data_IF_777432264844
#
_entry.id   IF_777432264844
#
_cell.length_a   1.000
_cell.length_b   1.000
_cell.length_c   1.000
_cell.angle_alpha   90.00
_cell.angle_beta   90.00
_cell.angle_gamma   90.00
#
_symmetry.space_group_name_H-M   'P 1'
#
loop_
_entity.id
_entity.type
_entity.pdbx_description
1 polymer ?
#
# COMPACT_ATOMS: atom_id res chain seq x y z
N UNK A 1 -10.72 32.85 6.39
CA UNK A 1 -9.55 31.63 5.97
C UNK A 1 -10.24 30.62 6.58
N UNK A 2 -9.95 30.64 7.97
CA UNK A 2 -10.25 29.63 9.30
C UNK A 2 -10.81 29.20 8.97
N UNK A 3 -12.19 29.52 8.64
CA UNK A 3 -13.63 29.21 8.24
C UNK A 3 -13.36 27.82 6.82
N UNK A 4 -12.81 28.33 6.40
CA UNK A 4 -12.45 27.52 5.27
C UNK A 4 -12.38 26.24 5.38
N UNK A 5 -10.55 26.50 6.16
CA UNK A 5 -9.91 25.52 6.03
C UNK A 5 -10.74 24.19 7.05
N UNK A 6 -11.20 24.67 8.49
CA UNK A 6 -12.19 23.79 9.12
C UNK A 6 -13.30 22.99 8.19
N UNK A 7 -13.67 23.65 6.90
CA UNK A 7 -14.81 23.00 6.24
C UNK A 7 -14.43 22.27 5.12
N UNK A 8 -12.99 22.42 4.58
CA UNK A 8 -12.30 21.75 3.89
C UNK A 8 -11.28 20.58 4.70
N UNK A 9 -11.49 20.32 6.04
CA UNK A 9 -10.63 18.73 6.57
C UNK A 9 -11.63 18.27 6.84
N UNK A 10 -12.97 18.99 6.83
CA UNK A 10 -13.92 18.05 7.04
C UNK A 10 -14.73 17.25 5.57
N UNK A 11 -14.13 17.64 4.49
CA UNK A 11 -14.39 16.99 3.28
C UNK A 11 -13.46 15.66 3.37
N UNK A 12 -13.89 14.84 2.07
CA UNK A 12 -12.96 13.32 1.91
C UNK A 12 -11.71 13.82 1.32
N UNK A 13 -10.58 12.99 1.29
CA UNK A 13 -9.47 13.08 1.10
C UNK A 13 -8.79 11.71 0.18
N UNK A 14 -7.89 11.62 -0.41
CA UNK A 14 -7.54 10.10 -1.16
C UNK A 14 -7.53 9.30 -0.30
N UNK A 15 -6.97 9.10 0.87
CA UNK A 15 -7.21 8.28 1.87
C UNK A 15 -8.30 7.50 2.47
N UNK A 16 -9.35 8.62 2.49
CA UNK A 16 -10.53 8.63 3.48
C UNK A 16 -11.45 8.95 3.10
N UNK A 17 -12.65 7.99 3.17
CA UNK A 17 -14.30 9.05 2.40
C UNK A 17 -14.35 10.20 3.84
N UNK A 18 -15.34 10.81 2.98
CA UNK A 18 -16.04 11.84 4.17
C UNK A 18 -17.15 11.18 5.10
N UNK A 19 -16.74 11.53 6.46
CA UNK A 19 -17.38 10.84 7.99
C UNK A 19 -19.06 11.45 7.52
N UNK A 20 -19.79 10.64 8.25
CA UNK A 20 -21.24 10.48 7.50
C UNK A 20 -21.85 12.18 8.62
N UNK A 21 -21.54 12.68 9.71
CA UNK A 21 -21.58 13.54 10.12
C UNK A 21 -21.22 15.02 9.15
N UNK A 22 -19.86 14.95 8.87
CA UNK A 22 -19.17 15.80 8.67
C UNK A 22 -19.65 16.83 7.76
N UNK A 23 -20.43 16.37 6.80
CA UNK A 23 -21.03 17.35 5.98
C UNK A 23 -21.97 18.30 6.43
N UNK A 24 -22.87 18.17 7.80
CA UNK A 24 -23.40 19.07 8.48
C UNK A 24 -22.59 19.59 9.53
N UNK A 25 -21.81 19.71 9.84
CA UNK A 25 -20.79 20.64 10.04
C UNK A 25 -20.02 21.82 9.30
N UNK A 26 -19.84 20.97 8.01
CA UNK A 26 -19.15 21.76 7.18
C UNK A 26 -19.59 23.05 6.55
N UNK A 27 -20.83 22.46 6.09
CA UNK A 27 -22.78 23.79 6.24
C UNK A 27 -22.35 24.44 7.15
N UNK A 28 -22.30 24.36 8.11
CA UNK A 28 -22.21 25.36 9.52
C UNK A 28 -21.18 26.72 9.21
N UNK A 29 -19.80 26.08 9.09
CA UNK A 29 -18.66 27.00 9.20
C UNK A 29 -18.83 27.40 7.60
N UNK A 30 -18.84 27.14 6.72
CA UNK A 30 -19.60 27.19 5.14
C UNK A 30 -20.09 28.74 4.87
N UNK A 31 -21.30 28.37 5.97
CA UNK A 31 -22.14 29.71 5.95
C UNK A 31 -21.66 30.88 6.47
N UNK A 32 -20.76 30.57 7.02
CA UNK A 32 -20.31 31.86 7.81
C UNK A 32 -19.35 32.50 7.03
N UNK A 33 -18.37 31.40 6.16
CA UNK A 33 -17.37 31.82 5.80
C UNK A 33 -18.08 32.52 4.32
N UNK A 34 -18.97 32.19 4.01
CA UNK A 34 -19.70 32.89 2.78
C UNK A 34 -20.11 34.31 3.01
N UNK A 35 -20.78 34.67 4.40
CA UNK A 35 -21.19 36.22 4.84
C UNK A 35 -19.83 36.73 4.89
N UNK A 36 -18.71 36.13 4.78
CA UNK A 36 -17.15 37.12 4.97
C UNK A 36 -17.06 37.43 3.60
N UNK A 37 -17.08 36.71 2.59
CA UNK A 37 -16.45 36.22 1.42
C UNK A 37 -16.48 37.57 0.91
N UNK A 38 -17.57 38.48 0.72
CA UNK A 38 -17.68 40.28 -0.22
C UNK A 38 -16.22 41.15 0.17
N UNK A 39 -15.63 40.61 1.85
CA UNK A 39 -14.83 41.24 2.47
C UNK A 39 -13.44 40.68 2.08
N UNK A 40 -13.30 39.16 1.90
CA UNK A 40 -12.22 38.43 2.09
C UNK A 40 -11.31 38.60 0.22
N UNK A 41 -11.67 39.68 -0.82
CA UNK A 41 -10.53 39.09 -1.07
C UNK A 41 -10.67 38.57 -2.40
N UNK A 42 -10.30 38.99 -3.82
CA UNK A 42 -11.29 37.94 -5.15
C UNK A 42 -10.65 36.41 -5.18
N UNK A 43 -9.62 36.00 -4.40
CA UNK A 43 -8.63 34.66 -4.23
C UNK A 43 -9.80 33.81 -3.35
N UNK A 44 -10.26 34.78 -2.11
CA UNK A 44 -10.64 34.15 -0.88
C UNK A 44 -12.19 33.43 -1.51
N UNK A 45 -12.37 34.92 -2.15
CA UNK A 45 -14.12 34.71 -2.34
C UNK A 45 -14.15 33.14 -3.08
N UNK A 46 -13.31 32.92 -4.33
CA UNK A 46 -13.34 32.11 -4.72
C UNK A 46 -13.20 30.95 -4.68
N UNK A 47 -12.29 30.44 -3.59
CA UNK A 47 -11.85 29.42 -2.84
C UNK A 47 -13.52 29.37 -1.71
N UNK A 48 -14.01 30.01 -1.29
CA UNK A 48 -15.21 29.94 -0.72
C UNK A 48 -16.27 29.22 -1.46
N UNK A 49 -16.49 29.80 -2.43
CA UNK A 49 -17.51 29.37 -3.41
C UNK A 49 -17.44 28.17 -4.44
N UNK A 50 -16.02 27.85 -4.40
CA UNK A 50 -15.69 26.33 -4.71
C UNK A 50 -15.56 25.75 -3.79
N UNK A 51 -15.39 25.92 -2.66
CA UNK A 51 -15.60 24.30 -1.94
C UNK A 51 -17.35 24.21 -0.98
N UNK A 52 -18.05 25.30 -1.58
CA UNK A 52 -19.26 25.63 -1.36
C UNK A 52 -20.10 24.66 -2.37
N UNK A 53 -19.06 23.81 -2.93
CA UNK A 53 -20.20 23.12 -4.18
C UNK A 53 -19.66 21.69 -4.28
N UNK A 54 -18.94 21.66 -2.85
CA UNK A 54 -18.96 20.23 -2.50
C UNK A 54 -19.47 19.63 -1.22
N UNK A 55 -20.33 20.35 -0.54
CA UNK A 55 -21.26 20.36 0.10
C UNK A 55 -22.64 20.28 -0.62
N UNK A 56 -23.86 19.70 0.03
CA UNK A 56 -25.13 20.17 0.36
C UNK A 56 -26.05 19.98 1.46
N UNK A 57 -26.66 20.63 1.43
CA UNK A 57 -27.90 20.47 2.59
C UNK A 57 -29.33 19.32 1.89
N UNK A 58 -28.99 18.70 1.05
CA UNK A 58 -29.77 18.07 0.38
C UNK A 58 -28.82 16.46 0.86
N UNK A 59 -29.56 15.60 1.69
CA UNK A 59 -29.18 14.41 2.38
C UNK A 59 -29.15 13.03 1.42
N UNK A 60 -30.32 13.80 -0.39
CA UNK A 60 -29.95 12.69 -1.00
C UNK A 60 -29.04 12.87 -2.13
N UNK A 61 -28.21 14.08 -1.95
CA UNK A 61 -27.13 14.53 -3.15
C UNK A 61 -26.38 13.47 -3.23
N UNK A 62 -25.71 13.27 -4.39
CA UNK A 62 -25.06 12.15 -5.02
C UNK A 62 -23.45 12.85 -4.39
N UNK A 63 -22.94 11.84 -3.99
CA UNK A 63 -21.57 12.49 -3.64
C UNK A 63 -20.12 12.56 -4.37
N UNK A 64 -20.53 11.49 -5.38
CA UNK A 64 -19.62 11.99 -7.04
C UNK A 64 -20.09 13.12 -7.22
N UNK A 65 -21.45 13.64 -7.92
CA UNK A 65 -21.31 14.26 -8.31
C UNK A 65 -20.95 15.77 -7.58
N UNK A 66 -20.99 15.98 -6.17
CA UNK A 66 -20.60 16.67 -5.35
C UNK A 66 -18.89 17.20 -5.43
N UNK A 67 -18.40 15.93 -5.93
CA UNK A 67 -16.90 15.71 -5.87
C UNK A 67 -16.44 16.75 -6.76
N UNK A 68 -17.07 16.00 -8.25
CA UNK A 68 -16.91 16.71 -9.53
C UNK A 68 -17.26 17.85 -9.48
N UNK A 69 -18.45 18.71 -8.84
CA UNK A 69 -18.58 20.31 -9.06
C UNK A 69 -17.45 21.10 -7.96
N UNK A 70 -17.15 19.89 -7.15
CA UNK A 70 -15.76 20.56 -6.50
C UNK A 70 -15.01 21.22 -7.43
N UNK A 71 -14.56 19.79 -8.21
CA UNK A 71 -13.01 19.88 -8.75
C UNK A 71 -13.48 20.78 -10.22
N UNK A 72 -14.25 20.67 -10.94
CA UNK A 72 -14.96 21.93 -12.19
C UNK A 72 -14.62 23.02 -11.46
N UNK A 73 -15.09 23.57 -10.28
CA UNK A 73 -15.08 25.02 -9.41
C UNK A 73 -13.41 25.45 -9.30
N UNK A 74 -12.98 24.04 -8.88
CA UNK A 74 -11.32 24.41 -8.98
C UNK A 74 -10.53 24.71 -9.92
N UNK A 75 -10.84 24.16 -11.18
CA UNK A 75 -10.12 24.28 -12.38
C UNK A 75 -10.71 25.84 -12.41
N UNK A 76 -11.96 26.51 -12.12
CA UNK A 76 -12.33 27.75 -13.09
C UNK A 76 -11.46 28.56 -11.60
N UNK A 77 -11.18 28.34 -10.74
CA UNK A 77 -10.69 28.80 -9.79
C UNK A 77 -8.68 28.67 -10.58
N UNK A 78 -8.37 28.14 -10.91
CA UNK A 78 -7.14 27.65 -11.21
C UNK A 78 -6.89 28.83 -12.48
N UNK A 79 -8.10 28.81 -13.20
CA UNK A 79 -7.76 29.41 -14.61
C UNK A 79 -8.22 30.85 -14.20
N UNK A 80 -8.02 31.13 -13.61
CA UNK A 80 -8.75 32.74 -12.66
C UNK A 80 -7.29 33.25 -11.93
N UNK A 81 -6.48 32.49 -11.09
CA UNK A 81 -5.23 32.86 -10.44
C UNK A 81 -4.45 31.68 -11.10
N UNK A 82 -3.91 31.92 -12.03
CA UNK A 82 -3.15 30.68 -13.06
C UNK A 82 -1.68 30.83 -12.41
N UNK A 83 -1.05 31.62 -11.54
CA UNK A 83 0.08 31.61 -10.83
C UNK A 83 0.53 31.49 -9.67
N UNK A 84 -0.94 31.20 -9.21
CA UNK A 84 -0.67 30.51 -7.26
C UNK A 84 -0.28 29.49 -7.51
N UNK A 85 0.82 28.73 -6.42
CA UNK A 85 0.86 27.13 -6.13
C UNK A 85 0.00 26.78 -5.41
N UNK A 86 -0.43 27.29 -4.61
CA UNK A 86 -1.47 26.83 -4.02
C UNK A 86 -3.10 26.47 -4.42
N UNK A 87 -3.21 27.42 -5.37
CA UNK A 87 -4.55 27.00 -5.78
C UNK A 87 -4.29 25.71 -6.75
N UNK A 88 -3.17 25.49 -7.30
CA UNK A 88 -2.75 25.01 -8.33
C UNK A 88 -2.84 23.76 -7.54
N UNK A 89 -2.33 23.46 -6.44
CA UNK A 89 -2.24 22.19 -5.21
C UNK A 89 -3.76 21.69 -5.31
N UNK A 90 -4.67 22.60 -4.61
CA UNK A 90 -6.31 22.81 -4.33
C UNK A 90 -6.66 21.76 -5.49
N UNK A 91 -6.61 22.43 -6.64
CA UNK A 91 -6.99 21.97 -7.78
C UNK A 91 -6.72 20.22 -8.03
N UNK A 92 -5.23 19.91 -8.17
CA UNK A 92 -4.62 18.63 -7.94
C UNK A 92 -5.27 17.97 -6.84
N UNK A 93 -5.41 18.59 -5.48
CA UNK A 93 -6.25 17.36 -4.67
C UNK A 93 -7.65 17.27 -5.03
N UNK A 94 -8.58 18.29 -5.83
CA UNK A 94 -9.82 18.18 -6.35
C UNK A 94 -10.03 17.41 -7.13
N UNK A 95 -8.95 17.52 -8.35
CA UNK A 95 -9.10 16.10 -9.10
C UNK A 95 -8.64 14.62 -8.81
N UNK A 96 -7.94 14.85 -7.67
CA UNK A 96 -7.28 13.02 -7.05
C UNK A 96 -8.53 12.81 -6.11
N UNK A 97 -9.41 13.77 -5.96
CA UNK A 97 -10.49 12.88 -5.23
C UNK A 97 -11.98 12.45 -6.35
N UNK A 98 -11.60 12.20 -7.72
CA UNK A 98 -12.70 12.22 -8.28
C UNK A 98 -12.40 11.02 -8.41
N UNK A 99 -11.23 10.09 -8.36
CA UNK A 99 -10.88 8.24 -8.50
C UNK A 99 -9.56 8.30 -7.26
N UNK A 100 -10.12 8.38 -6.19
CA UNK A 100 -8.66 7.78 -5.10
C UNK A 100 -8.42 7.09 -5.88
N UNK A 101 -6.98 6.29 -5.37
CA UNK A 101 -6.50 5.30 -5.45
C UNK A 101 -6.22 4.48 -7.11
N UNK A 102 -7.05 5.20 -8.16
CA UNK A 102 -7.51 4.55 -9.58
C UNK A 102 -7.20 5.82 -10.46
N UNK A 103 -5.83 5.55 -9.92
CA UNK A 103 -5.13 7.04 -11.64
C UNK A 103 -4.75 6.68 -13.00
N UNK A 104 -4.23 5.36 -12.55
CA UNK A 104 -3.76 4.71 -14.23
C UNK A 104 -4.44 3.13 -14.93
N UNK A 105 -4.28 3.26 -15.74
CA UNK A 105 -4.46 1.81 -17.03
C UNK A 105 -3.22 1.38 -17.25
N UNK A 106 -3.04 0.36 -18.03
CA UNK A 106 -2.39 -0.33 -18.96
C UNK A 106 -1.15 -0.20 -18.48
N UNK A 107 -1.15 -1.08 -16.52
CA UNK A 107 0.06 -1.42 -16.11
C UNK A 107 1.06 -0.31 -15.49
N UNK A 108 0.17 1.01 -15.44
CA UNK A 108 0.63 1.98 -15.22
C UNK A 108 0.73 3.32 -15.91
N UNK A 109 0.68 2.81 -17.21
CA UNK A 109 1.23 4.12 -18.28
C UNK A 109 0.28 4.80 -18.61
N UNK A 110 -0.64 4.75 -18.81
CA UNK A 110 -2.06 5.52 -19.36
C UNK A 110 -2.88 6.29 -18.34
N UNK A 111 -2.65 7.67 -18.11
CA UNK A 111 -3.66 8.31 -16.91
C UNK A 111 -5.03 8.24 -17.24
N UNK A 112 -6.04 7.87 -16.65
CA UNK A 112 -6.96 7.92 -16.71
C UNK A 112 -7.84 9.51 -16.23
N UNK A 113 -8.69 9.83 -16.99
CA UNK A 113 -9.78 10.51 -17.05
C UNK A 113 -8.90 12.04 -16.76
N UNK A 114 -8.80 12.76 -15.62
CA UNK A 114 -8.41 13.76 -14.86
C UNK A 114 -6.76 13.97 -14.54
N UNK A 115 -6.39 12.35 -14.25
CA UNK A 115 -5.19 12.10 -13.38
C UNK A 115 -3.99 13.00 -14.64
N UNK A 116 -4.08 13.39 -16.08
CA UNK A 116 -3.56 13.96 -16.70
C UNK A 116 -3.01 15.59 -16.03
N UNK A 117 -4.14 16.17 -16.41
CA UNK A 117 -4.39 17.19 -15.61
C UNK A 117 -3.72 17.10 -13.86
N UNK A 118 -4.30 16.64 -13.10
CA UNK A 118 -3.86 16.90 -11.72
C UNK A 118 -2.42 16.13 -11.93
N UNK A 119 -1.73 15.50 -12.40
CA UNK A 119 -0.08 15.61 -12.39
C UNK A 119 0.42 16.67 -13.23
N UNK A 120 0.10 17.09 -14.36
CA UNK A 120 0.65 18.33 -14.94
C UNK A 120 0.33 19.46 -13.64
N UNK A 121 -0.56 19.94 -13.06
CA UNK A 121 -0.57 21.00 -11.90
C UNK A 121 0.67 20.64 -10.90
N UNK A 122 0.23 19.12 -10.48
CA UNK A 122 1.70 19.32 -9.69
C UNK A 122 2.92 19.14 -9.59
N UNK A 123 3.25 18.64 -11.30
CA UNK A 123 4.86 18.92 -11.55
C UNK A 123 5.34 20.43 -12.04
N UNK A 124 4.08 21.22 -12.62
CA UNK A 124 3.79 22.57 -12.20
C UNK A 124 4.21 23.31 -11.58
N UNK A 125 3.82 23.01 -9.96
CA UNK A 125 4.07 23.04 -8.39
C UNK A 125 5.30 23.13 -8.18
N UNK A 126 6.14 21.58 -8.83
CA UNK A 126 7.03 20.98 -8.32
C UNK A 126 8.42 21.64 -9.41
N UNK A 127 7.99 22.36 -10.59
CA UNK A 127 8.72 23.20 -11.16
C UNK A 127 9.58 21.86 -12.12
N UNK A 128 8.71 20.88 -11.91
CA UNK A 128 9.35 19.50 -12.99
C UNK A 128 8.49 20.16 -14.46
N UNK A 129 7.47 20.64 -14.82
CA UNK A 129 6.84 21.07 -16.08
C UNK A 129 6.79 22.66 -16.04
N UNK A 130 7.00 23.58 -16.93
CA UNK A 130 6.59 25.04 -17.41
C UNK A 130 5.35 24.75 -17.51
N UNK A 131 4.33 25.85 -16.68
CA UNK A 131 2.44 25.92 -17.11
C UNK A 131 2.41 27.30 -17.26
N UNK A 132 2.48 27.76 -18.19
CA UNK A 132 2.27 29.68 -18.27
C UNK A 132 2.88 29.93 -17.39
N UNK A 133 2.00 31.29 -16.43
CA UNK A 133 2.32 31.73 -15.10
C UNK A 133 2.26 31.25 -14.15
N UNK A 134 2.76 29.79 -13.66
CA UNK A 134 2.39 28.87 -12.50
C UNK A 134 3.40 29.16 -11.91
N UNK A 135 3.86 30.19 -10.58
CA UNK A 135 4.94 29.80 -10.22
C UNK A 135 5.26 28.90 -9.52
N UNK A 136 6.75 28.23 -9.68
CA UNK A 136 7.30 26.33 -9.34
C UNK A 136 7.64 27.08 -7.22
N UNK A 137 7.02 25.98 -6.71
CA UNK A 137 7.32 25.75 -5.45
C UNK A 137 8.38 24.21 -5.04
N UNK A 138 9.41 24.16 -5.50
CA UNK A 138 10.30 22.81 -5.44
C UNK A 138 10.12 22.10 -3.73
N UNK A 139 9.83 23.00 -3.08
CA UNK A 139 10.06 22.43 -1.78
C UNK A 139 8.47 22.33 -0.98
N UNK A 140 7.42 22.72 -1.82
CA UNK A 140 6.08 22.40 -1.25
C UNK A 140 5.61 21.15 -0.79
N UNK A 141 5.22 20.78 0.60
CA UNK A 141 4.99 19.63 1.35
C UNK A 141 3.92 19.39 0.69
N UNK A 142 2.56 20.07 0.57
CA UNK A 142 1.66 19.10 -0.03
C UNK A 142 1.66 18.56 -2.06
N UNK A 143 2.44 19.57 -2.64
CA UNK A 143 2.47 19.03 -3.49
C UNK A 143 3.48 17.82 -3.79
N UNK A 144 4.47 17.87 -3.03
CA UNK A 144 5.39 16.28 -3.07
C UNK A 144 4.69 15.58 -2.55
N UNK A 145 3.78 15.43 -1.27
CA UNK A 145 2.53 14.39 -0.77
C UNK A 145 1.94 13.85 -2.04
N UNK A 146 1.27 14.97 -2.70
CA UNK A 146 0.33 14.60 -3.67
C UNK A 146 1.04 13.48 -5.07
N UNK A 147 1.97 14.32 -4.96
CA UNK A 147 3.20 13.83 -5.94
C UNK A 147 3.37 12.21 -6.10
N UNK A 148 3.70 11.88 -4.54
CA UNK A 148 4.38 10.06 -4.08
C UNK A 148 2.90 9.36 -5.14
N UNK A 149 1.71 10.26 -4.31
CA UNK A 149 0.41 9.39 -4.13
C UNK A 149 -0.01 9.37 -6.16
N UNK A 150 0.30 10.22 -6.42
CA UNK A 150 -0.22 9.95 -8.00
C UNK A 150 0.52 9.29 -8.97
N UNK A 151 1.89 9.23 -8.70
CA UNK A 151 2.77 8.22 -9.33
C UNK A 151 3.51 6.94 -8.55
N UNK A 152 3.19 6.44 -7.29
CA UNK A 152 3.24 5.87 -6.52
C UNK A 152 3.02 4.32 -7.34
N UNK A 153 1.72 4.87 -8.14
CA UNK A 153 0.88 3.26 -8.88
C UNK A 153 1.28 3.35 -9.97
N UNK A 154 1.91 4.09 -10.63
CA UNK A 154 2.86 4.74 -12.61
C UNK A 154 3.40 3.40 -12.69
N UNK A 155 3.83 3.51 -14.05
CA UNK A 155 5.21 2.14 -14.55
C UNK A 155 6.42 3.17 -14.37
N UNK A 156 6.55 4.50 -14.00
CA UNK A 156 7.51 5.67 -13.48
C UNK A 156 7.61 5.85 -11.88
N UNK A 157 7.54 5.45 -11.30
CA UNK A 157 7.52 6.23 -9.95
C UNK A 157 8.53 6.79 -9.61
N UNK A 158 9.56 6.04 -9.62
CA UNK A 158 10.92 6.78 -9.50
C UNK A 158 10.80 8.39 -9.78
N UNK A 159 10.82 9.20 -10.97
CA UNK A 159 10.27 10.59 -10.57
C UNK A 159 10.15 11.60 -9.60
N UNK A 160 9.24 10.99 -8.65
CA UNK A 160 8.90 11.22 -7.10
C UNK A 160 10.30 10.72 -6.25
N UNK A 161 11.11 10.09 -6.76
CA UNK A 161 12.28 10.27 -6.21
C UNK A 161 13.07 11.37 -5.17
N UNK A 162 13.25 11.95 -6.49
CA UNK A 162 13.89 13.62 -5.39
C UNK A 162 13.42 14.18 -4.79
N UNK A 163 11.71 14.21 -4.77
CA UNK A 163 10.89 15.04 -4.24
C UNK A 163 11.01 14.19 -2.76
N UNK A 164 10.51 13.16 -2.51
CA UNK A 164 10.15 12.61 -1.43
C UNK A 164 11.39 12.44 -0.48
N UNK A 165 12.63 12.39 -1.10
CA UNK A 165 13.47 12.77 -0.33
C UNK A 165 13.96 13.68 0.65
N UNK A 166 13.03 14.74 0.21
CA UNK A 166 12.64 16.03 1.28
C UNK A 166 12.01 16.25 2.06
N UNK A 167 10.77 15.21 1.75
CA UNK A 167 9.53 15.54 2.47
C UNK A 167 9.27 15.83 3.88
N UNK A 168 10.29 14.67 4.37
CA UNK A 168 10.44 14.46 5.79
C UNK A 168 11.18 15.48 6.83
N UNK A 169 12.16 15.57 5.63
CA UNK A 169 13.05 17.50 6.86
C UNK A 169 11.63 18.39 6.69
N UNK A 170 10.78 18.51 5.99
CA UNK A 170 9.97 19.63 5.51
C UNK A 170 9.30 19.96 6.88
N UNK A 171 8.71 19.10 6.72
CA UNK A 171 7.32 18.41 8.05
C UNK A 171 7.60 17.12 9.31
N UNK A 172 8.90 17.70 9.83
CA UNK A 172 9.29 16.32 10.86
C UNK A 172 8.45 16.16 11.95
N UNK A 173 7.41 16.91 12.18
CA UNK A 173 6.38 16.42 13.19
C UNK A 173 4.87 16.05 12.91
N UNK A 174 5.27 15.85 11.58
CA UNK A 174 4.14 15.31 10.93
C UNK A 174 4.16 13.76 10.42
N UNK A 175 3.72 12.59 11.03
CA UNK A 175 4.21 11.36 11.44
C UNK A 175 3.78 10.95 9.43
N UNK A 176 2.95 11.32 9.32
CA UNK A 176 2.11 10.65 7.74
C UNK A 176 3.53 11.04 7.26
N UNK A 177 4.17 12.62 6.77
CA UNK A 177 4.38 13.51 5.84
C UNK A 177 6.17 12.63 5.77
N UNK A 178 6.47 12.04 6.91
CA UNK A 178 7.39 11.71 7.48
C UNK A 178 7.82 10.11 6.86
N UNK A 179 6.50 9.49 6.51
CA UNK A 179 6.20 8.06 6.10
C UNK A 179 6.46 8.13 4.22
N UNK A 180 5.45 9.30 4.10
CA UNK A 180 5.61 9.06 2.67
C UNK A 180 6.62 8.78 1.69
N UNK A 181 8.05 8.98 1.95
CA UNK A 181 8.87 8.87 1.07
C UNK A 181 8.79 7.46 1.24
N UNK A 182 8.28 6.30 1.82
CA UNK A 182 8.94 5.04 1.92
C UNK A 182 7.95 4.68 0.74
N UNK A 183 6.88 5.14 0.64
CA UNK A 183 6.07 4.47 -0.85
C UNK A 183 6.66 4.16 -1.87
N UNK A 184 7.71 5.76 -2.39
CA UNK A 184 8.35 5.45 -3.31
C UNK A 184 9.96 4.43 -2.93
N UNK A 185 10.25 4.08 -2.16
CA UNK A 185 11.19 3.76 -1.68
C UNK A 185 10.68 2.16 -1.84
N UNK A 186 9.62 1.64 -1.12
CA UNK A 186 9.10 0.23 -1.56
C UNK A 186 8.97 -0.09 -2.71
N UNK A 187 8.22 0.65 -3.64
CA UNK A 187 8.10 0.60 -5.07
C UNK A 187 9.50 0.69 -5.77
N UNK A 188 10.89 1.27 -5.70
CA UNK A 188 12.06 1.28 -6.36
C UNK A 188 12.59 -0.44 -5.39
N UNK A 189 12.03 -1.02 -4.81
CA UNK A 189 13.08 -2.00 -4.19
C UNK A 189 14.22 -1.24 -2.51
N UNK A 190 14.12 -0.25 -2.50
CA UNK A 190 14.81 0.42 -1.59
C UNK A 190 14.53 -0.24 0.01
N UNK A 191 14.41 -1.18 0.05
CA UNK A 191 13.75 -1.61 1.35
C UNK A 191 14.13 -1.08 2.69
N UNK A 192 15.67 -0.55 2.75
CA UNK A 192 16.21 -0.41 3.62
C UNK A 192 15.51 1.27 3.99
N UNK A 193 15.72 1.89 3.24
CA UNK A 193 15.20 3.60 3.28
C UNK A 193 13.58 3.89 3.63
N UNK A 194 12.82 2.48 3.11
CA UNK A 194 11.24 1.97 3.08
C UNK A 194 11.71 2.01 4.99
N UNK A 195 12.16 1.15 5.34
CA UNK A 195 11.98 0.52 6.39
C UNK A 195 12.54 1.76 7.78
N UNK A 196 13.59 2.51 7.08
CA UNK A 196 14.20 3.76 8.15
C UNK A 196 13.60 4.59 8.16
N UNK A 197 12.23 5.08 6.76
CA UNK A 197 11.36 6.26 7.29
C UNK A 197 10.36 6.08 8.06
N UNK A 198 9.75 4.65 7.74
CA UNK A 198 8.83 4.14 8.80
C UNK A 198 9.05 3.94 10.44
N UNK A 199 10.12 3.47 10.28
CA UNK A 199 10.59 3.79 12.00
C UNK A 199 10.91 5.23 12.45
N UNK A 200 11.44 5.86 11.92
CA UNK A 200 10.82 7.47 12.24
C UNK A 200 9.44 7.98 12.01
N UNK A 201 9.01 7.58 11.09
CA UNK A 201 7.42 8.04 11.43
C UNK A 201 6.63 7.73 12.43
N UNK A 202 7.03 5.70 12.93
CA UNK A 202 6.17 5.55 13.98
C UNK A 202 6.52 5.99 15.44
N UNK A 203 8.02 6.79 15.01
CA UNK A 203 8.37 7.22 16.39
C UNK A 203 7.74 8.74 16.62
N UNK A 204 7.77 9.43 15.47
CA UNK A 204 7.04 10.99 15.82
C UNK A 204 5.80 10.58 16.24
N UNK A 205 4.94 9.23 15.43
CA UNK A 205 3.44 10.05 15.78
C UNK A 205 3.57 8.89 17.34
N UNK A 206 4.00 7.85 17.82
CA UNK A 206 4.08 7.71 19.21
C UNK A 206 4.31 9.13 20.20
N UNK A 207 5.06 9.71 19.64
CA UNK A 207 5.02 10.57 20.22
C UNK A 207 4.11 11.92 20.50
N UNK A 208 3.46 11.72 19.80
CA UNK A 208 2.20 12.48 19.60
C UNK A 208 0.84 12.37 20.11
N UNK A 209 0.52 10.41 19.65
CA UNK A 209 -0.41 9.66 20.62
C UNK A 209 -0.11 9.78 22.32
N UNK A 210 0.99 9.84 22.67
CA UNK A 210 1.20 10.32 23.90
C UNK A 210 0.52 11.65 24.58
N UNK A 211 0.29 12.52 23.81
CA UNK A 211 -0.16 13.84 23.97
C UNK A 211 -2.07 13.34 23.93
N UNK A 212 -2.18 12.32 23.94
CA UNK A 212 -3.54 12.26 23.64
C UNK A 212 -4.58 13.28 22.21
N UNK A 213 -5.70 12.72 22.44
CA UNK A 213 -6.77 13.72 21.78
C UNK A 213 -6.58 13.02 19.75
N UNK A 214 -5.51 11.84 19.92
CA UNK A 214 -6.05 11.74 18.32
C UNK A 214 -6.92 11.08 18.19
N UNK A 215 -7.46 10.94 16.93
CA UNK A 215 -8.96 9.97 16.61
C UNK A 215 -8.55 8.57 16.29
N UNK A 216 -9.72 7.93 16.47
CA UNK A 216 -9.13 6.55 16.26
C UNK A 216 -8.86 6.08 14.60
N UNK A 217 -9.01 6.66 13.78
CA UNK A 217 -8.30 6.62 12.42
C UNK A 217 -6.88 6.96 12.28
N UNK A 218 -6.50 7.79 13.14
CA UNK A 218 -5.06 8.78 13.24
C UNK A 218 -4.32 7.67 13.80
N UNK A 219 -5.18 7.26 15.21
CA UNK A 219 -4.04 6.28 15.71
C UNK A 219 -4.31 4.85 15.50
N UNK A 220 -4.68 4.38 15.03
CA UNK A 220 -5.30 2.66 14.54
C UNK A 220 -5.50 2.18 13.02
N UNK A 221 -4.92 3.40 11.95
CA UNK A 221 -4.97 3.30 10.94
C UNK A 221 -4.13 3.40 10.51
N UNK A 222 -3.41 5.56 10.59
CA UNK A 222 -1.89 5.99 9.91
C UNK A 222 -0.91 5.14 10.74
N UNK A 223 -1.25 5.38 12.02
CA UNK A 223 -0.09 5.45 12.74
C UNK A 223 0.25 3.56 12.57
N UNK A 224 -0.59 3.03 12.67
CA UNK A 224 -0.99 1.35 12.56
C UNK A 224 -0.34 0.82 10.87
N UNK A 225 -0.91 1.49 9.63
CA UNK A 225 -0.15 1.69 8.31
C UNK A 225 1.40 1.74 8.62
N UNK A 226 2.37 3.33 9.09
CA UNK A 226 3.73 3.15 9.59
C UNK A 226 4.37 1.49 10.12
N UNK A 227 3.75 1.06 10.96
CA UNK A 227 4.39 0.23 11.55
C UNK A 227 3.85 -1.06 10.88
N UNK A 228 3.01 -1.67 9.89
CA UNK A 228 2.82 -1.77 8.55
C UNK A 228 3.75 -2.31 7.46
N UNK A 229 4.46 -0.94 7.33
CA UNK A 229 5.18 -1.13 6.78
C UNK A 229 7.01 -1.00 6.86
N UNK A 230 7.39 -0.66 8.36
CA UNK A 230 8.38 -1.60 9.62
C UNK A 230 8.44 -2.95 9.01
N UNK A 231 7.03 -3.53 9.15
CA UNK A 231 7.02 -4.78 8.68
C UNK A 231 7.51 -5.50 7.78
N UNK A 232 6.63 -4.98 6.20
CA UNK A 232 6.75 -5.02 4.86
C UNK A 232 8.21 -5.00 4.53
N UNK A 233 8.51 -3.73 5.05
CA UNK A 233 10.54 -3.60 4.54
C UNK A 233 11.39 -4.58 5.13
N UNK A 234 10.94 -4.89 6.17
CA UNK A 234 11.65 -6.01 7.04
C UNK A 234 11.64 -7.19 6.45
N UNK A 235 10.30 -7.66 6.08
CA UNK A 235 10.25 -9.02 5.16
C UNK A 235 10.82 -8.72 3.92
N UNK A 236 10.70 -7.95 3.49
CA UNK A 236 11.56 -8.22 1.83
C UNK A 236 12.96 -8.10 1.86
N UNK A 237 13.02 -7.05 2.70
CA UNK A 237 15.09 -7.08 3.44
C UNK A 237 15.42 -8.74 3.86
N UNK A 238 14.79 -9.25 4.23
CA UNK A 238 15.10 -10.29 5.04
C UNK A 238 15.12 -9.97 6.68
N UNK A 239 15.15 -9.49 7.35
CA UNK A 239 15.59 -8.79 8.77
C UNK A 239 13.76 -9.17 9.61
N UNK A 240 13.86 -11.12 9.71
CA UNK A 240 13.07 -11.52 10.30
C UNK A 240 12.87 -11.33 11.67
N UNK A 241 13.79 -10.37 12.43
CA UNK A 241 14.00 -10.04 13.48
C UNK A 241 13.24 -8.84 14.19
N UNK A 242 13.89 -7.85 13.31
CA UNK A 242 12.75 -6.76 12.73
C UNK A 242 11.04 -7.10 12.35
N UNK A 243 10.96 -7.78 11.27
CA UNK A 243 9.51 -8.23 10.72
C UNK A 243 8.97 -8.84 11.78
N UNK A 244 9.47 -9.36 12.71
CA UNK A 244 8.16 -10.12 13.76
C UNK A 244 8.30 -9.17 14.89
N UNK A 245 8.96 -8.55 15.23
CA UNK A 245 8.69 -7.06 16.14
C UNK A 245 7.81 -6.57 15.42
N UNK A 246 8.14 -6.04 14.61
CA UNK A 246 6.88 -5.14 14.56
C UNK A 246 5.49 -5.98 13.62
N UNK A 247 5.36 -7.19 13.56
CA UNK A 247 4.01 -7.98 13.39
C UNK A 247 3.59 -8.30 14.53
N UNK A 248 4.46 -8.42 16.07
CA UNK A 248 3.91 -8.50 17.18
C UNK A 248 3.20 -7.06 17.61
N UNK A 249 3.56 -6.01 17.42
CA UNK A 249 3.31 -4.53 17.70
C UNK A 249 2.07 -4.38 17.08
N UNK A 250 1.51 -4.57 15.40
CA UNK A 250 0.84 -4.25 14.37
C UNK A 250 -0.64 -5.53 15.20
N UNK A 251 -0.25 -6.51 15.56
CA UNK A 251 -1.32 -7.71 16.24
C UNK A 251 -2.11 -6.90 17.14
N UNK A 252 -1.48 -6.33 17.63
CA UNK A 252 -1.96 -5.04 19.02
C UNK A 252 -2.74 -3.67 19.03
N UNK A 253 -2.30 -3.59 17.52
CA UNK A 253 -2.72 -1.74 17.25
C UNK A 253 -4.09 -1.25 16.70
N UNK A 254 -4.49 -2.59 16.02
CA UNK A 254 -6.23 -2.08 15.04
C UNK A 254 -6.86 -3.38 15.96
N UNK A 255 -7.84 -2.81 16.56
CA UNK A 255 -9.13 -2.60 17.11
C UNK A 255 -10.39 -3.47 16.60
N UNK A 256 -11.06 -4.40 17.29
CA UNK A 256 -11.75 -5.19 16.72
C UNK A 256 -13.36 -3.76 16.51
N UNK A 257 -13.18 -2.49 16.98
CA UNK A 257 -14.25 -1.25 16.54
C UNK A 257 -13.54 -0.89 14.93
N UNK A 258 -12.16 -0.70 14.72
CA UNK A 258 -11.60 -0.20 13.84
C UNK A 258 -11.78 -1.00 12.76
N UNK A 259 -11.09 -2.14 13.14
CA UNK A 259 -11.89 -3.30 12.03
C UNK A 259 -13.52 -2.98 10.92
N UNK A 260 -14.14 -3.05 11.78
CA UNK A 260 -15.41 -2.90 11.55
C UNK A 260 -16.12 -1.60 10.74
N UNK A 261 -15.40 -0.52 11.85
CA UNK A 261 -15.90 0.69 11.31
C UNK A 261 -14.75 1.64 9.64
N UNK A 262 -13.57 0.82 9.73
CA UNK A 262 -12.43 0.79 9.15
C UNK A 262 -12.35 -0.01 8.16
N UNK A 263 -12.84 -0.74 7.22
CA UNK A 263 -12.48 -2.03 6.30
C UNK A 263 -11.19 -2.50 5.81
N UNK A 264 -10.42 -1.31 5.46
CA UNK A 264 -9.17 -1.46 4.74
C UNK A 264 -8.37 -1.71 6.39
N UNK A 265 -8.47 -1.77 6.71
CA UNK A 265 -7.91 -1.94 7.71
C UNK A 265 -7.52 -3.33 8.32
N UNK A 266 -8.60 -4.39 7.82
CA UNK A 266 -8.29 -5.62 8.11
C UNK A 266 -7.44 -6.14 7.63
N UNK A 267 -6.69 -5.72 6.21
CA UNK A 267 -5.33 -6.32 6.04
C UNK A 267 -4.09 -6.03 6.76
N UNK A 268 -4.25 -4.94 6.95
CA UNK A 268 -3.35 -3.98 8.32
C UNK A 268 -3.52 -5.15 9.48
N UNK A 269 -4.51 -5.65 10.01
CA UNK A 269 -4.58 -6.39 11.19
C UNK A 269 -4.35 -7.73 10.71
N UNK A 270 -4.63 -8.59 9.19
CA UNK A 270 -4.32 -9.51 8.93
C UNK A 270 -2.71 -9.73 8.57
N UNK A 271 -2.02 -9.25 8.51
CA UNK A 271 -0.53 -9.04 8.23
C UNK A 271 0.74 -9.58 8.81
N UNK A 272 0.32 -9.86 10.57
CA UNK A 272 1.38 -10.14 11.45
C UNK A 272 1.17 -11.49 10.84
N UNK A 273 0.25 -12.30 10.42
CA UNK A 273 0.39 -13.63 10.09
C UNK A 273 1.28 -14.37 8.75
N UNK A 274 1.39 -13.48 7.90
CA UNK A 274 2.30 -13.89 7.24
C UNK A 274 3.48 -13.60 7.23
N UNK A 275 4.12 -12.77 8.16
CA UNK A 275 5.33 -12.88 9.17
C UNK A 275 5.86 -13.49 9.74
N UNK A 276 4.70 -14.06 10.36
CA UNK A 276 4.50 -15.37 11.24
C UNK A 276 4.75 -16.63 10.60
N UNK A 277 4.17 -16.83 9.29
CA UNK A 277 4.58 -17.82 8.26
C UNK A 277 5.75 -18.11 8.03
N UNK A 278 6.42 -16.82 7.57
CA UNK A 278 7.88 -16.41 7.19
C UNK A 278 8.77 -16.63 8.04
N UNK A 279 8.91 -16.23 9.39
CA UNK A 279 9.81 -16.25 10.18
C UNK A 279 9.63 -17.10 11.55
N UNK A 280 9.02 -17.25 12.00
CA UNK A 280 8.54 -17.71 12.98
C UNK A 280 9.01 -19.24 12.86
N UNK A 281 8.69 -20.24 14.29
CA UNK A 281 9.41 -21.55 14.36
C UNK A 281 7.70 -22.34 13.92
N UNK A 282 7.63 -23.33 13.46
CA UNK A 282 6.39 -23.97 12.94
C UNK A 282 5.20 -24.37 14.40
N UNK A 283 5.84 -24.52 15.40
CA UNK A 283 5.41 -24.87 17.10
C UNK A 283 4.57 -23.44 17.26
N UNK A 284 5.41 -22.17 16.97
CA UNK A 284 5.37 -20.78 17.71
C UNK A 284 4.00 -20.34 16.82
N UNK A 285 3.62 -20.72 15.65
CA UNK A 285 2.92 -19.90 14.98
C UNK A 285 1.69 -21.35 14.93
N UNK A 286 1.35 -22.27 15.24
CA UNK A 286 0.35 -23.30 15.78
C UNK A 286 -0.37 -22.65 17.25
N UNK A 287 0.94 -22.18 18.01
CA UNK A 287 0.48 -21.87 19.32
C UNK A 287 -0.38 -20.46 19.09
N UNK A 288 -0.01 -19.86 18.09
CA UNK A 288 -1.14 -18.00 17.69
C UNK A 288 -2.28 -18.42 17.81
N UNK A 289 -3.40 -17.35 19.26
CA UNK A 289 -4.72 -18.09 19.46
C UNK A 289 -5.23 -17.33 17.66
N UNK A 290 -6.65 -18.05 17.72
CA UNK A 290 -7.37 -17.96 16.64
C UNK A 290 -8.18 -16.10 16.97
N UNK A 291 -8.26 -15.53 15.75
CA UNK A 291 -9.00 -14.24 15.64
C UNK A 291 -10.40 -13.74 16.01
N UNK A 292 -11.24 -13.25 16.25
CA UNK A 292 -12.30 -13.28 16.31
C UNK A 292 -13.00 -13.62 14.81
N UNK A 293 -14.34 -14.59 15.38
CA UNK A 293 -14.55 -15.11 13.79
C UNK A 293 -15.44 -14.38 13.02
N UNK A 294 -15.89 -13.08 13.97
CA UNK A 294 -16.56 -12.13 12.98
C UNK A 294 -15.59 -11.12 11.46
N UNK A 295 -14.15 -11.09 11.90
CA UNK A 295 -13.47 -11.23 11.13
C UNK A 295 -12.65 -12.17 9.84
N UNK A 296 -13.46 -12.81 8.78
CA UNK A 296 -13.52 -13.91 7.71
C UNK A 296 -12.08 -13.42 7.23
N UNK A 297 -11.87 -12.28 6.93
CA UNK A 297 -10.47 -12.08 6.13
C UNK A 297 -9.15 -11.98 6.74
N UNK A 298 -9.30 -11.95 8.57
CA UNK A 298 -8.12 -11.81 9.63
C UNK A 298 -7.89 -13.43 9.58
N UNK A 299 -8.97 -14.41 9.58
CA UNK A 299 -9.18 -15.51 10.14
C UNK A 299 -8.62 -16.49 9.13
N UNK A 300 -8.68 -16.27 7.73
CA UNK A 300 -7.93 -16.81 6.31
C UNK A 300 -6.40 -16.76 6.88
N UNK A 301 -5.80 -15.26 6.88
CA UNK A 301 -4.49 -15.13 7.44
C UNK A 301 -4.14 -15.67 8.47
N UNK A 302 -4.87 -16.14 9.62
CA UNK A 302 -4.37 -16.83 10.32
C UNK A 302 -4.46 -18.50 9.95
N UNK A 303 -5.26 -18.66 9.30
CA UNK A 303 -5.53 -20.55 8.66
C UNK A 303 -4.41 -20.67 7.35
N UNK A 304 -3.84 -19.81 6.57
CA UNK A 304 -2.98 -19.31 6.06
C UNK A 304 -1.19 -19.87 6.71
N UNK A 305 -1.28 -19.10 7.80
CA UNK A 305 0.24 -19.33 8.65
C UNK A 305 -0.14 -20.43 9.22
N UNK A 306 -1.00 -20.78 9.73
CA UNK A 306 -0.93 -22.25 9.99
C UNK A 306 -0.25 -23.43 8.99
N UNK A 307 -1.50 -23.58 8.11
CA UNK A 307 -1.25 -23.84 6.81
C UNK A 307 -0.19 -24.53 6.24
N UNK A 308 0.93 -23.13 6.03
CA UNK A 308 2.32 -23.02 5.93
C UNK A 308 3.32 -24.34 7.14
N UNK A 309 3.02 -23.64 7.95
CA UNK A 309 3.62 -24.11 9.29
C UNK A 309 3.71 -25.66 9.77
N UNK A 310 2.05 -26.42 8.85
CA UNK A 310 2.02 -27.74 9.09
C UNK A 310 2.45 -28.51 7.78
N UNK A 311 2.54 -27.90 6.88
CA UNK A 311 3.19 -28.32 5.41
C UNK A 311 4.64 -28.42 5.96
N UNK A 312 5.53 -26.96 6.22
CA UNK A 312 6.66 -27.44 6.99
C UNK A 312 6.84 -28.43 8.03
N UNK A 313 6.35 -28.81 8.82
CA UNK A 313 6.17 -30.33 9.33
C UNK A 313 6.05 -31.56 9.08
N UNK A 314 5.63 -31.37 7.59
CA UNK A 314 4.88 -32.61 7.13
C UNK A 314 3.52 -33.08 7.10
N UNK A 315 2.80 -32.36 7.97
CA UNK A 315 1.27 -32.48 8.40
C UNK A 315 0.89 -32.32 7.70
N UNK A 316 0.73 -33.24 6.05
CA UNK A 316 -0.06 -33.09 5.14
C UNK A 316 -1.42 -32.94 5.50
N UNK A 317 -2.20 -33.53 5.84
CA UNK A 317 -3.77 -33.88 5.89
C UNK A 317 -4.13 -32.46 7.10
N UNK A 318 -3.54 -32.22 7.57
CA UNK A 318 -3.72 -30.85 8.64
C UNK A 318 -3.85 -29.56 7.92
N UNK A 319 -2.59 -29.56 7.12
CA UNK A 319 -2.06 -28.37 6.13
C UNK A 319 -3.44 -28.51 4.81
N UNK A 320 -3.94 -29.43 4.50
CA UNK A 320 -4.90 -29.38 3.85
C UNK A 320 -6.05 -28.78 4.18
N UNK A 321 -6.82 -28.97 5.70
CA UNK A 321 -7.73 -29.27 6.34
C UNK A 321 -7.54 -27.29 6.58
N UNK A 322 -6.92 -26.71 6.73
CA UNK A 322 -6.09 -25.07 6.94
C UNK A 322 -6.82 -24.58 5.59
N UNK A 323 -6.14 -25.52 4.32
CA UNK A 323 -6.27 -24.65 3.12
C UNK A 323 -8.18 -24.83 3.13
N UNK A 324 -8.41 -26.13 2.77
CA UNK A 324 -10.34 -25.82 2.78
C UNK A 324 -10.83 -24.90 4.09
N UNK A 325 -10.38 -25.08 4.74
CA UNK A 325 -11.15 -23.67 5.46
C UNK A 325 -10.85 -22.27 4.82
N UNK A 326 -9.96 -21.72 4.34
CA UNK A 326 -9.87 -20.66 3.99
C UNK A 326 -10.68 -20.80 2.51
N UNK A 327 -10.55 -21.65 1.70
CA UNK A 327 -11.76 -22.35 0.49
C UNK A 327 -13.05 -21.78 1.35
N UNK A 328 -13.72 -22.48 2.59
CA UNK A 328 -14.89 -21.46 2.43
C UNK A 328 -15.12 -20.43 2.92
N UNK A 329 -14.10 -19.81 3.51
CA UNK A 329 -14.42 -18.76 4.25
C UNK A 329 -13.97 -17.12 3.14
N UNK A 330 -13.34 -17.86 1.75
CA UNK A 330 -13.45 -17.50 0.18
C UNK A 330 -14.66 -17.13 -0.05
N UNK A 331 -15.99 -17.69 0.26
CA UNK A 331 -17.30 -17.90 0.19
C UNK A 331 -18.29 -17.00 0.41
N UNK A 332 -17.77 -16.46 1.73
CA UNK A 332 -18.57 -15.83 2.84
C UNK A 332 -18.74 -14.32 2.01
N UNK A 333 -20.20 -13.86 2.20
CA UNK A 333 -20.82 -12.78 2.06
C UNK A 333 -19.96 -11.63 1.99
N UNK A 334 -18.98 -11.66 3.44
CA UNK A 334 -18.44 -10.48 3.77
C UNK A 334 -17.49 -10.20 2.93
N UNK A 335 -16.27 -11.44 2.68
CA UNK A 335 -15.61 -11.54 1.60
C UNK A 335 -15.70 -11.16 0.47
N UNK A 336 -16.43 -11.49 -0.25
CA UNK A 336 -17.27 -11.62 -1.50
C UNK A 336 -17.54 -9.85 -1.68
N UNK A 337 -18.22 -9.31 -0.59
CA UNK A 337 -18.22 -7.78 -0.47
C UNK A 337 -17.28 -6.89 -0.38
N UNK A 338 -16.12 -7.29 0.20
CA UNK A 338 -14.85 -6.28 -0.02
C UNK A 338 -14.09 -5.85 -0.82
N UNK A 339 -14.54 -6.30 -1.86
CA UNK A 339 -13.76 -5.58 -3.40
C UNK A 339 -14.41 -4.07 -3.46
N UNK A 340 -16.02 -3.96 -2.74
CA UNK A 340 -16.78 -2.76 -3.13
C UNK A 340 -15.57 -1.96 -2.39
N UNK A 341 -14.91 -1.84 -1.39
CA UNK A 341 -14.30 -1.27 -0.58
C UNK A 341 -12.56 -1.18 -0.68
N UNK A 342 -12.28 -1.78 -1.88
CA UNK A 342 -11.03 -1.72 -2.96
C UNK A 342 -10.28 -2.76 -2.26
N UNK A 343 -10.69 -3.76 -1.32
CA UNK A 343 -9.99 -5.08 -0.83
C UNK A 343 -9.97 -6.26 -1.69
N UNK A 344 -9.04 -6.84 -2.00
CA UNK A 344 -9.98 -7.70 -3.54
C UNK A 344 -9.48 -9.62 -2.35
N UNK A 345 -10.38 -9.59 -1.16
CA UNK A 345 -10.77 -10.28 -0.39
C UNK A 345 -10.05 -11.78 -1.02
N UNK A 346 -11.27 -12.08 -2.05
CA UNK A 346 -11.80 -13.41 -2.66
C UNK A 346 -10.46 -14.16 -3.33
N UNK A 347 -9.83 -13.04 -3.85
CA UNK A 347 -8.44 -13.08 -4.54
C UNK A 347 -7.45 -13.75 -3.67
N UNK A 348 -7.34 -12.88 -2.55
CA UNK A 348 -6.00 -12.84 -1.60
C UNK A 348 -6.27 -14.27 -0.97
N UNK A 349 -7.71 -14.92 -0.27
CA UNK A 349 -7.62 -16.13 -0.06
C UNK A 349 -7.37 -16.99 -1.05
N UNK A 350 -7.26 -16.98 -2.13
CA UNK A 350 -7.37 -18.01 -2.93
C UNK A 350 -5.83 -18.01 -2.62
N UNK A 351 -4.94 -17.01 -2.99
CA UNK A 351 -3.67 -17.19 -3.00
C UNK A 351 -2.95 -17.74 -2.08
N UNK A 352 -3.95 -17.37 -0.50
CA UNK A 352 -3.59 -18.23 0.42
C UNK A 352 -3.31 -19.62 0.35
N UNK A 353 -4.38 -20.06 -0.36
CA UNK A 353 -4.82 -21.26 -0.44
C UNK A 353 -3.72 -22.39 -1.11
N UNK A 354 -4.06 -21.87 -2.84
CA UNK A 354 -3.28 -22.39 -3.62
C UNK A 354 -1.21 -22.41 -3.20
N UNK A 355 -0.85 -20.87 -2.21
CA UNK A 355 0.33 -21.29 -1.73
C UNK A 355 0.21 -22.38 -0.76
N UNK A 356 -0.68 -22.41 0.00
CA UNK A 356 -0.14 -23.92 1.37
C UNK A 356 -0.44 -25.04 0.23
N UNK A 357 -1.16 -25.47 -0.53
CA UNK A 357 -1.39 -26.70 -1.63
C UNK A 357 0.01 -26.12 -2.38
N UNK A 358 0.89 -25.25 -2.72
CA UNK A 358 1.98 -25.80 -2.88
C UNK A 358 3.21 -26.04 -2.27
N UNK A 359 3.04 -25.53 -1.17
CA UNK A 359 3.67 -26.27 0.37
C UNK A 359 4.00 -27.51 0.57
N UNK A 360 2.61 -27.67 1.00
CA UNK A 360 2.36 -29.40 0.85
C UNK A 360 3.04 -30.35 -0.05
N UNK A 361 3.10 -29.98 -1.44
CA UNK A 361 3.60 -30.33 -2.52
C UNK A 361 5.39 -30.79 -2.49
N UNK A 362 5.65 -29.40 -1.92
CA UNK A 362 7.10 -28.93 -1.98
C UNK A 362 7.60 -29.78 -0.69
N UNK A 363 6.79 -29.74 0.20
CA UNK A 363 6.78 -31.07 1.67
C UNK A 363 7.41 -32.67 1.35
N UNK A 364 6.72 -33.19 0.60
CA UNK A 364 6.66 -34.41 0.03
C UNK A 364 7.91 -34.41 -1.23
N UNK A 365 8.22 -33.17 -1.76
CA UNK A 365 8.98 -33.65 -3.02
C UNK A 365 8.86 -33.45 -4.33
N UNK A 366 7.00 -33.66 -4.50
CA UNK A 366 6.24 -33.14 -5.72
C UNK A 366 6.59 -31.52 -6.22
N UNK A 367 7.88 -31.45 -6.20
CA UNK A 367 7.91 -29.98 -6.99
C UNK A 367 6.86 -29.71 -8.44
N UNK A 368 6.71 -30.39 -9.24
CA UNK A 368 5.88 -30.50 -10.32
C UNK A 368 4.58 -30.05 -9.96
N UNK A 369 4.20 -30.81 -9.21
CA UNK A 369 2.38 -30.04 -8.08
C UNK A 369 2.67 -28.54 -7.53
N UNK A 370 4.23 -28.40 -6.45
CA UNK A 370 4.32 -27.13 -6.39
C UNK A 370 4.30 -26.08 -7.29
N UNK A 371 5.21 -26.13 -8.44
CA UNK A 371 5.23 -25.41 -9.65
C UNK A 371 3.94 -25.27 -9.94
N UNK A 372 3.19 -26.26 -10.31
CA UNK A 372 1.85 -25.41 -10.96
C UNK A 372 0.94 -24.96 -9.82
N UNK A 373 0.64 -25.16 -8.60
CA UNK A 373 -0.32 -24.17 -7.68
C UNK A 373 0.70 -23.28 -7.83
N UNK A 374 1.94 -22.82 -7.41
CA UNK A 374 2.13 -21.26 -7.29
C UNK A 374 1.82 -20.46 -8.87
N UNK A 375 2.19 -21.37 -9.90
CA UNK A 375 1.42 -20.79 -11.24
C UNK A 375 0.14 -20.28 -11.20
N UNK A 376 -0.41 -21.40 -10.62
CA UNK A 376 -1.83 -20.88 -10.39
C UNK A 376 -2.10 -19.44 -9.56
N UNK A 377 -1.28 -19.49 -8.30
CA UNK A 377 -1.24 -17.88 -7.72
C UNK A 377 -0.81 -16.96 -8.57
N UNK A 378 0.44 -17.52 -9.06
CA UNK A 378 0.70 -16.25 -9.96
C UNK A 378 -0.39 -15.48 -10.35
N UNK A 379 -1.11 -16.21 -11.38
CA UNK A 379 -1.89 -15.80 -12.48
C UNK A 379 -2.75 -14.71 -11.84
N UNK A 380 -3.77 -14.73 -10.40
CA UNK A 380 -4.37 -14.25 -9.33
C UNK A 380 -3.79 -13.40 -8.86
N UNK A 381 -2.44 -13.21 -8.41
CA UNK A 381 -1.58 -11.99 -7.87
C UNK A 381 -1.20 -11.08 -9.06
N UNK A 382 -0.88 -11.50 -10.21
CA UNK A 382 -0.20 -10.69 -11.03
C UNK A 382 -1.58 -9.69 -11.65
N UNK A 383 -2.91 -10.12 -11.62
CA UNK A 383 -4.13 -9.17 -11.51
C UNK A 383 -4.63 -8.27 -10.45
N UNK A 384 -4.09 -8.23 -9.09
CA UNK A 384 -4.50 -7.39 -8.09
C UNK A 384 -4.08 -6.25 -8.51
N UNK A 385 -5.06 -5.47 -7.91
CA UNK A 385 -4.99 -3.94 -8.12
C UNK A 385 -3.89 -3.77 -6.82
N UNK A 386 -3.36 -2.23 -7.23
CA UNK A 386 -2.01 -1.71 -6.48
C UNK A 386 -2.80 -1.08 -5.19
N UNK A 387 -2.03 -1.61 -4.51
CA UNK A 387 -1.92 -1.14 -2.82
C UNK A 387 -0.39 -1.14 -2.14
N UNK A 388 -0.75 -0.69 -1.00
CA UNK A 388 0.70 -0.45 0.13
C UNK A 388 0.68 -0.81 1.14
N UNK A 389 1.29 -1.47 1.93
CA UNK A 389 2.41 -2.33 1.25
C UNK A 389 1.28 -3.47 0.39
N UNK A 390 1.67 -4.21 -0.45
CA UNK A 390 0.83 -4.82 -1.62
C UNK A 390 -0.42 -5.69 -0.70
N UNK A 391 -1.15 -6.36 -1.23
CA UNK A 391 -2.15 -7.15 -0.53
C UNK A 391 -1.84 -8.79 -0.11
N UNK A 392 -0.77 -8.91 -1.02
CA UNK A 392 0.45 -10.25 -1.45
C UNK A 392 1.75 -9.57 -1.50
N UNK A 393 2.40 -9.93 0.26
CA UNK A 393 4.06 -8.86 0.30
C UNK A 393 4.70 -9.84 -0.64
N UNK A 394 5.03 -10.45 -1.42
CA UNK A 394 5.92 -10.94 -1.74
C UNK A 394 5.72 -11.86 -3.39
N UNK A 395 6.11 -11.40 -4.56
CA UNK A 395 6.07 -11.87 -5.90
C UNK A 395 6.28 -13.59 -5.42
N UNK A 396 5.16 -14.29 -5.76
CA UNK A 396 5.13 -15.55 -5.68
C UNK A 396 5.55 -16.32 -7.20
N UNK A 397 6.02 -15.59 -8.05
CA UNK A 397 6.80 -15.92 -9.17
C UNK A 397 8.28 -16.19 -8.70
N UNK A 398 8.92 -15.94 -7.30
CA UNK A 398 9.91 -16.43 -6.54
C UNK A 398 9.72 -18.13 -6.22
N UNK A 399 8.66 -18.57 -5.41
CA UNK A 399 8.38 -19.35 -4.98
C UNK A 399 8.24 -20.50 -6.56
N UNK A 400 7.73 -19.93 -7.00
CA UNK A 400 7.45 -20.81 -8.63
C UNK A 400 8.94 -21.02 -9.05
N UNK A 401 10.04 -20.48 -9.20
CA UNK A 401 10.72 -20.11 -9.45
C UNK A 401 11.83 -21.26 -8.99
N UNK A 402 11.59 -21.56 -7.17
CA UNK A 402 12.20 -22.07 -6.65
C UNK A 402 11.84 -23.71 -6.89
N UNK A 403 10.25 -23.98 -7.10
CA UNK A 403 10.44 -25.04 -7.48
C UNK A 403 10.33 -25.79 -8.57
N UNK A 404 10.37 -24.78 -9.56
CA UNK A 404 11.04 -25.52 -10.92
C UNK A 404 12.44 -25.37 -10.91
N UNK A 405 13.40 -24.92 -10.59
CA UNK A 405 14.99 -25.10 -9.86
C UNK A 405 15.06 -26.36 -9.18
N UNK A 406 13.98 -26.77 -8.22
CA UNK A 406 14.19 -28.04 -7.79
C UNK A 406 13.78 -29.10 -8.45
N UNK A 407 12.83 -28.58 -9.58
CA UNK A 407 12.36 -29.96 -10.66
C UNK A 407 13.18 -29.85 -11.74
N UNK A 408 14.67 -28.98 -11.69
CA UNK A 408 15.16 -29.65 -12.88
C UNK A 408 15.24 -28.21 -13.77
N UNK A 409 14.29 -27.26 -13.90
CA UNK A 409 13.90 -26.34 -14.91
C UNK A 409 14.70 -25.22 -14.61
N UNK A 410 15.80 -25.01 -14.71
CA UNK A 410 16.83 -23.92 -14.63
C UNK A 410 16.73 -22.95 -15.26
N UNK A 411 16.28 -23.14 -16.22
CA UNK A 411 15.92 -21.43 -17.78
C UNK A 411 14.44 -21.01 -16.95
N UNK A 412 13.69 -22.11 -16.58
CA UNK A 412 12.62 -21.69 -16.54
C UNK A 412 11.74 -20.45 -15.23
N UNK A 413 13.24 -21.70 -14.13
CA UNK A 413 13.31 -21.14 -13.00
C UNK A 413 13.63 -19.60 -13.00
N UNK A 414 15.15 -19.60 -13.71
CA UNK A 414 15.62 -18.11 -13.85
C UNK A 414 14.82 -17.07 -14.52
N UNK A 415 13.60 -17.63 -15.38
CA UNK A 415 12.85 -16.59 -16.09
C UNK A 415 11.84 -15.80 -14.63
N UNK A 416 11.33 -16.82 -14.26
CA UNK A 416 10.32 -16.62 -12.70
C UNK A 416 11.23 -15.72 -11.63
N UNK A 417 12.51 -15.67 -11.60
CA UNK A 417 12.87 -14.89 -10.49
C UNK A 417 13.17 -13.50 -11.54
N UNK A 418 13.59 -13.47 -12.28
CA UNK A 418 14.04 -12.24 -13.10
C UNK A 418 12.42 -11.41 -13.19
N UNK A 419 10.97 -12.39 -13.45
CA UNK A 419 10.19 -11.43 -13.47
C UNK A 419 9.57 -11.38 -11.97
N UNK A 420 9.94 -12.20 -10.58
CA UNK A 420 9.97 -11.58 -9.42
C UNK A 420 10.79 -10.43 -9.03
N UNK A 421 11.94 -10.40 -9.63
CA UNK A 421 12.87 -8.86 -9.69
C UNK A 421 12.23 -7.83 -10.41
N UNK A 422 11.31 -8.12 -11.59
CA UNK A 422 10.80 -6.52 -12.25
C UNK A 422 9.57 -6.32 -11.37
N UNK A 423 8.68 -7.84 -10.94
CA UNK A 423 7.79 -7.07 -10.22
C UNK A 423 8.36 -6.10 -8.93
N UNK A 424 9.07 -6.92 -7.96
CA UNK A 424 9.68 -6.22 -6.55
C UNK A 424 11.22 -6.28 -7.18
N UNK A 425 11.60 -4.95 -7.67
CA UNK A 425 13.14 -4.88 -7.95
C UNK A 425 14.05 -4.89 -6.69
N UNK A 426 15.68 -5.20 -6.42
CA UNK A 426 16.22 -5.37 -5.44
C UNK A 426 15.91 -6.04 -4.67
N UNK A 427 14.60 -6.82 -4.62
CA UNK A 427 14.19 -8.37 -4.02
C UNK A 427 15.59 -9.41 -3.75
N UNK A 428 15.87 -9.11 -2.49
CA UNK A 428 16.94 -10.07 -2.06
C UNK A 428 16.50 -11.56 -2.36
N UNK A 429 15.48 -11.83 -2.08
CA UNK A 429 15.02 -13.52 -2.12
C UNK A 429 15.03 -13.96 -3.50
N UNK A 430 14.54 -13.74 -4.16
CA UNK A 430 14.02 -13.57 -5.93
C UNK A 430 15.80 -13.58 -6.39
N UNK A 431 16.76 -12.73 -6.17
CA UNK A 431 17.94 -12.54 -5.87
C UNK A 431 19.07 -13.71 -5.85
N UNK A 432 18.47 -14.29 -4.62
CA UNK A 432 18.91 -15.31 -3.90
C UNK A 432 18.86 -17.11 -4.66
N UNK A 433 17.37 -17.09 -5.23
CA UNK A 433 17.05 -17.86 -5.93
C UNK A 433 17.52 -18.10 -7.48
N UNK A 434 17.89 -16.39 -8.22
CA UNK A 434 18.40 -16.62 -9.37
C UNK A 434 19.88 -16.95 -9.16
N UNK A 435 20.75 -16.84 -7.98
CA UNK A 435 21.84 -17.13 -7.99
C UNK A 435 22.10 -18.56 -8.18
N UNK A 436 21.08 -19.44 -7.89
CA UNK A 436 21.17 -20.62 -7.31
C UNK A 436 20.57 -21.94 -8.52
N UNK A 437 20.16 -21.07 -9.64
CA UNK A 437 19.42 -20.98 -11.33
C UNK A 437 20.50 -20.67 -12.04
N UNK A 438 21.55 -19.67 -11.66
CA UNK A 438 22.81 -19.24 -12.61
C UNK A 438 23.65 -20.07 -12.54
N UNK A 439 23.93 -20.61 -11.21
CA UNK A 439 24.87 -21.67 -11.03
C UNK A 439 25.16 -23.19 -11.41
N UNK A 440 23.76 -23.75 -10.88
CA UNK A 440 23.36 -24.97 -12.28
C UNK A 440 23.23 -24.94 -13.43
N UNK A 441 23.28 -23.89 -14.32
CA UNK A 441 23.31 -23.39 -15.36
C UNK A 441 24.52 -23.08 -16.02
N UNK A 442 25.71 -23.09 -14.80
CA UNK A 442 27.00 -22.45 -15.21
C UNK A 442 27.35 -21.21 -16.35
N UNK A 443 26.23 -20.05 -15.50
CA UNK A 443 26.59 -18.83 -16.06
C UNK A 443 26.83 -17.86 -14.82
N UNK A 444 28.51 -17.84 -15.16
CA UNK A 444 29.08 -16.88 -14.32
C UNK A 444 28.21 -15.30 -13.97
N UNK A 445 27.95 -14.40 -15.27
CA UNK A 445 27.54 -13.67 -15.59
C UNK A 445 26.20 -13.31 -15.04
N UNK A 446 25.16 -14.11 -14.92
CA UNK A 446 24.52 -14.15 -14.17
C UNK A 446 24.49 -13.94 -12.45
N UNK A 447 25.28 -15.27 -12.26
CA UNK A 447 25.57 -15.62 -11.12
C UNK A 447 25.96 -14.22 -10.48
N UNK A 448 27.09 -13.22 -10.75
CA UNK A 448 28.11 -11.86 -10.37
C UNK A 448 26.71 -11.18 -10.48
N UNK A 449 25.65 -10.86 -11.63
CA UNK A 449 24.42 -9.91 -11.25
C UNK A 449 24.18 -10.32 -10.03
N UNK A 450 23.44 -11.35 -9.76
CA UNK A 450 22.89 -11.81 -8.21
C UNK A 450 23.23 -11.68 -6.80
N UNK A 451 24.85 -12.10 -6.99
CA UNK A 451 25.63 -11.68 -5.98
C UNK A 451 25.86 -10.02 -5.66
N UNK A 452 25.71 -9.33 -6.53
CA UNK A 452 25.82 -7.66 -6.55
C UNK A 452 24.58 -7.87 -6.48
N UNK A 453 23.18 -7.97 -6.71
CA UNK A 453 22.19 -7.30 -6.29
C UNK A 453 22.05 -8.25 -4.43
N UNK A 454 22.06 -8.83 -4.56
CA UNK A 454 22.02 -9.40 -2.61
C UNK A 454 23.35 -8.95 -2.36
N UNK A 455 24.26 -8.51 -2.38
CA UNK A 455 25.21 -7.36 -1.65
C UNK A 455 24.96 -5.91 -1.21
N UNK A 456 24.01 -5.48 -2.28
CA UNK A 456 23.64 -4.28 -2.03
C UNK A 456 22.60 -4.11 -1.31
N UNK A 457 21.52 -5.25 -1.75
CA UNK A 457 20.28 -5.01 -0.98
C UNK A 457 19.24 -6.05 -0.19
N UNK A 458 20.06 -7.19 0.09
CA UNK A 458 19.83 -7.72 1.29
C UNK A 458 20.55 -7.39 2.31
N UNK A 459 19.72 -7.72 3.48
CA UNK A 459 20.17 -7.24 5.12
C UNK A 459 19.60 -8.57 6.44
N UNK A 460 18.82 -9.64 5.62
CA UNK A 460 19.05 -10.82 6.56
C UNK A 460 19.88 -11.53 7.13
N UNK A 461 20.69 -10.56 6.85
CA UNK A 461 21.80 -12.02 6.83
C UNK A 461 22.75 -13.01 6.22
N UNK A 462 22.37 -14.44 6.21
CA UNK A 462 22.92 -15.78 5.62
C UNK A 462 21.70 -15.32 4.07
N UNK A 463 22.29 -15.76 2.98
CA UNK A 463 21.85 -16.22 1.95
C UNK A 463 20.06 -17.07 2.21
N UNK A 464 19.48 -16.48 1.60
CA UNK A 464 18.08 -17.54 1.84
C UNK A 464 17.88 -18.65 1.09
N UNK A 465 17.84 -20.05 1.77
CA UNK A 465 17.17 -20.95 1.31
C UNK A 465 15.66 -21.01 -0.01
N UNK A 466 16.45 -22.03 -1.25
CA UNK A 466 15.43 -22.18 -1.88
C UNK A 466 14.01 -22.87 -1.04
N UNK A 467 13.65 -23.86 -0.07
CA UNK A 467 12.59 -23.93 0.46
C UNK A 467 12.47 -23.06 0.88
N UNK A 468 12.59 -21.58 1.70
CA UNK A 468 11.79 -20.75 2.37
C UNK A 468 11.46 -20.14 0.74
N UNK A 469 11.85 -20.09 -0.23
CA UNK A 469 11.14 -18.84 -1.18
C UNK A 469 10.14 -19.56 -1.48
#
# INVERSE_FOLDING_TARGET
>A
MCLWGEAWVLGPHINYPMDADANARALVVLEQARRLAPTAGELQAALIDALSRRHSSDPMADRKALNQAYADAMEAVQARFPEDPHVALLTADALMNLNPWDYWTDEGRTPKGKTARMVELIEGVLGDREIGDLKADPDHPGAIHLYIHAVEASDRPERAAPHAARLAALMPGAGHLVHMPSHIWYRLGRWRESLDANVQAAAVDEAQLKQGGASLLYSEGYYAHNVHFVMASALMGGDGGTALAAAEKLAGLVSDRTKREVPWTQPIAAAPYTTQARFSEPEKVLSLPAPDGNFPFVRASWHYARGVALAQLGREEDARTEAAAIAELARASEIMAMPDVGVPGPDVLVIEGKVIEARIAQAKGDHAQAAARFAEAVVIQDRLPYMEPPFWYYPVHQSLGAALLKQGKAEEAETAFRVALQRSPNNGWAAAGLLQAAEKRGDDAVAEEARALMKKNWFGGDTPSLDRL
#
